data_IF_518231133528
#
_entry.id   IF_518231133528
#
_cell.length_a   1.000
_cell.length_b   1.000
_cell.length_c   1.000
_cell.angle_alpha   90.00
_cell.angle_beta   90.00
_cell.angle_gamma   90.00
#
_symmetry.space_group_name_H-M   'P 1'
#
loop_
_entity.id
_entity.type
_entity.pdbx_description
1 polymer ?
#
# COMPACT_ATOMS: atom_id res chain seq x y z
N UNK A 1 -6.41 42.40 -7.93
CA UNK A 1 -7.41 41.65 -9.08
C UNK A 1 -6.04 40.25 -9.27
N UNK A 2 -5.17 40.73 -9.22
CA UNK A 2 -3.86 39.14 -9.42
C UNK A 2 -3.75 37.95 -8.87
N UNK A 3 -4.35 37.92 -7.51
CA UNK A 3 -4.26 36.53 -6.84
C UNK A 3 -5.92 35.73 -7.12
N UNK A 4 -6.66 36.72 -8.19
CA UNK A 4 -7.49 35.68 -8.96
C UNK A 4 -7.24 34.90 -10.40
N UNK A 5 -6.61 35.36 -10.97
CA UNK A 5 -5.77 35.52 -12.20
C UNK A 5 -4.92 34.25 -11.72
N UNK A 6 -3.94 34.32 -10.84
CA UNK A 6 -3.13 32.99 -10.23
C UNK A 6 -4.34 32.02 -9.85
N UNK A 7 -4.81 32.20 -9.30
CA UNK A 7 -5.56 31.08 -8.35
C UNK A 7 -6.29 30.28 -9.88
N UNK A 8 -7.23 30.72 -10.83
CA UNK A 8 -7.69 30.55 -11.79
C UNK A 8 -6.40 29.54 -13.01
N UNK A 9 -5.11 30.31 -13.25
CA UNK A 9 -4.45 29.47 -13.57
C UNK A 9 -3.93 28.40 -13.14
N UNK A 10 -4.12 27.75 -11.59
CA UNK A 10 -3.82 26.97 -11.07
C UNK A 10 -4.89 26.16 -11.36
N UNK A 11 -5.93 26.33 -11.26
CA UNK A 11 -7.57 25.45 -11.64
C UNK A 11 -6.83 24.64 -13.22
N UNK A 12 -6.68 25.97 -13.97
CA UNK A 12 -6.80 25.45 -15.73
C UNK A 12 -5.20 24.07 -15.98
N UNK A 13 -4.23 24.11 -15.01
CA UNK A 13 -3.72 23.84 -15.38
C UNK A 13 -4.25 22.29 -14.64
N UNK A 14 -4.45 21.95 -13.00
CA UNK A 14 -5.02 21.07 -12.89
C UNK A 14 -6.08 20.03 -13.74
N UNK A 15 -6.85 20.99 -14.30
CA UNK A 15 -7.71 20.46 -15.49
C UNK A 15 -7.02 19.76 -16.56
N UNK A 16 -5.94 20.35 -16.99
CA UNK A 16 -5.24 20.20 -18.17
C UNK A 16 -4.48 18.92 -17.43
N UNK A 17 -3.50 18.63 -16.33
CA UNK A 17 -3.36 17.70 -15.67
C UNK A 17 -3.91 16.27 -15.93
N UNK A 18 -5.36 16.54 -15.53
CA UNK A 18 -6.44 15.18 -15.55
C UNK A 18 -6.81 14.91 -16.57
N UNK A 19 -6.50 15.71 -17.33
CA UNK A 19 -7.08 15.18 -18.78
C UNK A 19 -5.81 14.55 -19.58
N UNK A 20 -4.61 14.84 -19.41
CA UNK A 20 -3.51 14.53 -19.53
C UNK A 20 -3.47 12.87 -19.59
N UNK A 21 -3.72 12.85 -17.72
CA UNK A 21 -3.26 11.46 -17.42
C UNK A 21 -5.09 10.42 -17.72
N UNK A 22 -5.74 10.94 -18.10
CA UNK A 22 -6.88 10.32 -18.33
C UNK A 22 -6.31 9.37 -19.61
N UNK A 23 -5.83 10.30 -20.60
CA UNK A 23 -5.04 9.92 -22.18
C UNK A 23 -4.42 8.69 -21.72
N UNK A 24 -3.18 9.25 -21.10
CA UNK A 24 -2.51 8.24 -20.74
C UNK A 24 -2.66 7.28 -20.04
N UNK A 25 -3.48 6.96 -19.08
CA UNK A 25 -4.47 5.90 -18.51
C UNK A 25 -4.60 4.93 -19.73
N UNK A 26 -5.50 5.19 -20.53
CA UNK A 26 -5.75 3.76 -21.39
C UNK A 26 -4.84 4.15 -22.65
N UNK A 27 -3.60 4.41 -22.58
CA UNK A 27 -2.69 3.93 -23.07
C UNK A 27 -1.57 3.27 -22.35
N UNK A 28 -1.28 2.91 -21.46
CA UNK A 28 -0.10 2.44 -20.25
C UNK A 28 -0.94 1.50 -19.74
N UNK A 29 -2.32 1.41 -19.31
CA UNK A 29 -3.16 0.38 -18.67
C UNK A 29 -2.57 -1.08 -19.11
N UNK A 30 -3.21 -1.20 -20.48
CA UNK A 30 -2.99 -2.36 -21.33
C UNK A 30 -1.25 -3.04 -21.06
N UNK A 31 0.11 -1.88 -20.84
CA UNK A 31 0.98 -2.42 -20.31
C UNK A 31 1.34 -3.03 -19.31
N UNK A 32 0.76 -1.85 -18.30
CA UNK A 32 0.85 -2.64 -16.69
C UNK A 32 0.23 -4.10 -16.63
N UNK A 33 -1.09 -4.18 -17.33
CA UNK A 33 -1.36 -5.15 -17.42
C UNK A 33 -0.71 -6.39 -17.83
N UNK A 34 -0.48 -6.26 -18.76
CA UNK A 34 0.61 -7.29 -19.38
C UNK A 34 1.65 -7.53 -18.39
N UNK A 35 2.62 -6.65 -17.62
CA UNK A 35 3.56 -6.98 -16.83
C UNK A 35 3.25 -7.46 -15.09
N UNK A 36 1.78 -6.91 -15.27
CA UNK A 36 1.12 -7.78 -14.07
C UNK A 36 0.74 -9.55 -14.43
N UNK A 37 0.35 -9.49 -15.22
CA UNK A 37 -0.09 -11.16 -15.88
C UNK A 37 1.60 -11.68 -16.14
N UNK A 38 2.59 -11.47 -17.04
CA UNK A 38 3.92 -12.19 -16.67
C UNK A 38 4.55 -12.28 -15.08
N UNK A 39 4.39 -11.46 -13.95
CA UNK A 39 4.36 -11.59 -12.91
C UNK A 39 3.52 -12.50 -11.90
N UNK A 40 2.53 -12.73 -12.76
CA UNK A 40 1.27 -13.82 -12.12
C UNK A 40 1.89 -15.02 -12.63
N UNK A 41 2.10 -15.19 -13.44
CA UNK A 41 2.70 -16.70 -13.85
C UNK A 41 4.09 -17.05 -13.59
N UNK A 42 4.91 -15.95 -13.83
CA UNK A 42 5.90 -16.02 -12.64
C UNK A 42 6.50 -16.47 -11.38
N UNK A 43 5.73 -15.95 -10.18
CA UNK A 43 5.13 -16.24 -8.80
C UNK A 43 4.41 -17.29 -8.77
N UNK A 44 3.45 -17.59 -9.71
CA UNK A 44 2.47 -18.68 -9.13
C UNK A 44 2.40 -19.94 -8.82
N UNK A 45 2.17 -20.87 -8.12
CA UNK A 45 2.94 -22.11 -7.70
C UNK A 45 1.70 -22.86 -7.32
N UNK A 46 1.87 -24.08 -6.37
CA UNK A 46 1.28 -24.71 -5.54
C UNK A 46 0.25 -23.73 -4.34
N UNK A 47 1.09 -23.09 -3.95
CA UNK A 47 0.88 -22.66 -2.79
C UNK A 47 0.56 -20.69 -2.56
N UNK A 48 0.65 -20.38 -3.62
CA UNK A 48 0.26 -19.20 -4.04
C UNK A 48 -0.34 -19.01 -5.23
N UNK A 49 -1.40 -18.64 -5.40
CA UNK A 49 -2.38 -18.04 -6.92
C UNK A 49 -2.17 -17.02 -7.01
N UNK A 50 -2.93 -16.22 -7.96
CA UNK A 50 -2.99 -14.65 -8.09
C UNK A 50 -4.06 -14.57 -9.05
N UNK A 51 -4.97 -13.75 -9.15
CA UNK A 51 -5.77 -12.85 -10.03
C UNK A 51 -5.94 -11.47 -10.38
N UNK A 52 -6.56 -11.67 -11.91
CA UNK A 52 -5.92 -10.19 -12.29
C UNK A 52 -7.15 -9.48 -12.68
N UNK A 53 -7.56 -8.27 -11.72
CA UNK A 53 -8.66 -7.61 -12.42
C UNK A 53 -8.99 -6.70 -12.80
N UNK A 54 -9.28 -6.61 -13.74
CA UNK A 54 -9.03 -5.48 -14.87
C UNK A 54 -10.94 -4.29 -14.81
N UNK A 55 -10.92 -3.72 -13.87
CA UNK A 55 -11.86 -2.86 -13.81
C UNK A 55 -12.12 -1.66 -14.82
N UNK A 56 -13.04 -1.78 -15.19
CA UNK A 56 -13.24 -0.51 -16.52
C UNK A 56 -14.07 0.70 -15.87
N UNK A 57 -14.06 1.98 -16.30
CA UNK A 57 -15.01 2.81 -15.60
C UNK A 57 -16.45 2.67 -16.23
N UNK A 58 -17.51 2.67 -15.28
CA UNK A 58 -18.57 2.11 -15.38
C UNK A 58 -18.97 0.32 -15.09
N UNK A 59 -19.88 0.30 -14.05
CA UNK A 59 -20.84 0.26 -13.26
C UNK A 59 -22.11 0.71 -12.38
N UNK A 60 -22.98 1.48 -13.53
CA UNK A 60 -23.96 2.73 -13.12
C UNK A 60 -23.33 3.42 -11.94
N UNK A 61 -22.09 3.98 -11.88
CA UNK A 61 -22.00 5.45 -11.26
C UNK A 61 -20.58 5.60 -11.12
N UNK A 62 -20.22 6.91 -10.82
CA UNK A 62 -18.92 7.23 -10.25
C UNK A 62 -17.85 6.25 -9.78
N UNK A 63 -17.12 5.62 -10.25
CA UNK A 63 -15.79 4.53 -10.06
C UNK A 63 -14.40 4.90 -10.24
N UNK A 64 -14.11 4.74 -10.17
CA UNK A 64 -12.88 4.84 -11.49
C UNK A 64 -11.97 3.86 -11.76
N UNK A 65 -11.48 3.56 -12.86
CA UNK A 65 -11.09 2.43 -13.50
C UNK A 65 -9.52 1.94 -12.79
N UNK A 66 -9.41 0.93 -12.73
CA UNK A 66 -8.44 0.35 -12.11
C UNK A 66 -7.83 -0.89 -12.48
N UNK A 67 -6.64 -1.52 -12.24
CA UNK A 67 -6.06 -2.94 -12.35
C UNK A 67 -5.75 -3.36 -10.74
N UNK A 68 -6.33 -4.30 -10.50
CA UNK A 68 -6.05 -4.80 -9.23
C UNK A 68 -5.44 -6.71 -9.69
N UNK A 69 -3.90 -6.58 -8.49
CA UNK A 69 -3.34 -7.95 -8.31
C UNK A 69 -3.54 -8.45 -6.83
N UNK A 70 -4.21 -9.49 -7.22
CA UNK A 70 -4.83 -9.87 -5.81
C UNK A 70 -4.15 -11.50 -5.90
N UNK A 71 -3.91 -11.59 -4.56
CA UNK A 71 -3.76 -13.05 -4.04
C UNK A 71 -4.84 -13.77 -4.39
N UNK A 72 -4.97 -14.85 -4.87
CA UNK A 72 -6.48 -15.54 -4.38
C UNK A 72 -6.72 -16.29 -2.94
N UNK A 73 -8.19 -16.41 -2.56
CA UNK A 73 -8.41 -16.63 -1.59
C UNK A 73 -8.24 -17.46 -1.28
N UNK A 74 -8.21 -18.33 0.40
CA UNK A 74 -7.93 -19.84 0.50
C UNK A 74 -9.01 -19.86 1.89
N UNK A 75 -9.46 -20.88 1.98
CA UNK A 75 -9.64 -21.65 3.14
C UNK A 75 -8.77 -21.39 4.65
N UNK A 76 -9.04 -21.29 5.81
CA UNK A 76 -8.29 -21.45 6.55
C UNK A 76 -7.62 -22.76 6.92
N UNK A 77 -8.47 -23.41 7.04
CA UNK A 77 -9.31 -24.74 7.83
C UNK A 77 -9.74 -25.04 9.06
N UNK A 78 -10.33 -23.79 9.28
CA UNK A 78 -11.31 -23.76 10.43
C UNK A 78 -12.34 -23.71 9.87
N UNK A 79 -13.62 -24.31 10.90
CA UNK A 79 -14.95 -24.10 10.62
C UNK A 79 -15.57 -24.11 11.79
N UNK A 80 -17.27 -23.66 11.87
CA UNK A 80 -17.49 -23.45 12.58
C UNK A 80 -19.15 -24.06 12.25
N UNK A 81 -19.38 -25.68 13.25
CA UNK A 81 -20.47 -25.92 13.15
C UNK A 81 -21.47 -25.31 14.10
N UNK A 82 -22.59 -25.17 13.48
CA UNK A 82 -23.98 -24.76 14.06
C UNK A 82 -25.11 -25.57 13.66
N UNK A 83 -25.57 -26.74 15.03
CA UNK A 83 -26.52 -27.35 14.38
C UNK A 83 -27.71 -26.86 15.25
N UNK A 84 -28.76 -26.84 14.56
CA UNK A 84 -30.40 -26.28 14.74
C UNK A 84 -31.04 -27.40 14.80
N UNK A 85 -32.41 -27.59 15.60
CA UNK A 85 -33.00 -28.63 15.73
C UNK A 85 -33.30 -29.25 14.07
N UNK A 86 -33.24 -28.58 12.93
CA UNK A 86 -33.58 -29.00 11.78
C UNK A 86 -32.62 -29.06 10.84
N UNK A 87 -31.35 -28.47 11.37
CA UNK A 87 -30.48 -28.75 9.81
C UNK A 87 -28.67 -28.55 10.82
N UNK A 88 -27.71 -29.48 10.55
CA UNK A 88 -26.21 -28.94 10.36
C UNK A 88 -25.69 -28.34 9.29
N UNK A 89 -25.32 -26.50 9.52
CA UNK A 89 -24.88 -26.11 8.57
C UNK A 89 -22.89 -25.79 9.19
N UNK A 90 -22.16 -26.24 8.40
CA UNK A 90 -21.02 -25.81 7.97
C UNK A 90 -20.74 -24.71 7.89
N UNK A 91 -20.03 -23.80 8.21
CA UNK A 91 -19.22 -22.05 7.98
C UNK A 91 -17.70 -22.60 8.34
N UNK A 92 -17.45 -22.42 7.00
CA UNK A 92 -16.20 -22.73 6.73
C UNK A 92 -15.27 -21.27 6.60
N UNK A 93 -14.52 -20.81 7.23
CA UNK A 93 -13.73 -19.74 7.55
C UNK A 93 -13.25 -19.24 6.41
N UNK A 94 -12.35 -18.51 5.85
CA UNK A 94 -11.68 -17.82 4.45
C UNK A 94 -10.75 -16.81 5.22
N UNK A 95 -9.53 -16.78 4.34
CA UNK A 95 -9.08 -15.30 4.05
C UNK A 95 -8.78 -15.28 3.03
N UNK A 96 -9.27 -14.09 2.63
CA UNK A 96 -8.84 -13.05 1.56
C UNK A 96 -7.89 -12.65 1.48
N UNK A 97 -7.37 -12.98 0.17
CA UNK A 97 -5.85 -12.99 0.35
C UNK A 97 -5.79 -10.57 -0.21
N UNK A 98 -4.39 -10.50 -0.09
CA UNK A 98 -3.82 -9.88 -0.20
C UNK A 98 -4.23 -8.83 -1.44
N UNK A 99 -4.29 -7.70 -1.99
CA UNK A 99 -4.69 -7.15 -2.80
C UNK A 99 -3.69 -5.87 -3.73
N UNK A 100 -2.95 -5.04 -4.87
CA UNK A 100 -2.30 -4.29 -4.76
C UNK A 100 -3.25 -4.09 -6.29
N UNK A 101 -3.85 -2.31 -5.85
CA UNK A 101 -4.33 -1.59 -7.15
C UNK A 101 -4.11 -0.81 -7.59
N UNK A 102 -3.83 -0.52 -8.87
CA UNK A 102 -3.40 0.19 -9.70
C UNK A 102 -4.58 1.13 -10.28
N UNK A 103 -4.86 2.51 -9.94
CA UNK A 103 -6.08 2.90 -9.71
C UNK A 103 -5.60 5.09 -9.90
N UNK A 104 -6.60 5.11 -11.03
CA UNK A 104 -6.34 6.62 -11.18
C UNK A 104 -7.67 7.26 -10.51
N UNK A 105 -7.44 8.58 -10.03
CA UNK A 105 -8.15 9.29 -9.42
C UNK A 105 -8.87 10.61 -10.21
N UNK A 106 -9.69 11.30 -9.33
CA UNK A 106 -10.39 12.19 -10.44
C UNK A 106 -9.36 12.94 -10.18
N UNK A 107 -8.54 13.27 -9.35
CA UNK A 107 -7.72 14.92 -9.97
C UNK A 107 -6.47 14.61 -10.76
N UNK A 108 -6.06 13.04 -11.29
CA UNK A 108 -5.29 13.65 -11.97
C UNK A 108 -4.32 12.30 -11.38
N UNK A 109 -3.92 11.91 -10.47
CA UNK A 109 -3.07 11.09 -9.81
C UNK A 109 -3.45 9.75 -9.84
N UNK A 110 -2.23 8.92 -10.09
CA UNK A 110 -2.16 7.56 -10.37
C UNK A 110 -1.52 7.54 -8.82
N UNK A 111 -2.32 6.01 -8.38
CA UNK A 111 -2.03 5.76 -7.24
C UNK A 111 -1.31 4.03 -7.20
N UNK A 112 -0.63 3.42 -6.68
CA UNK A 112 -0.64 2.01 -6.40
C UNK A 112 -0.79 1.95 -4.71
N UNK A 113 -1.84 1.21 -4.40
CA UNK A 113 -2.72 0.70 -2.69
C UNK A 113 -2.11 -0.24 -2.72
N UNK A 114 -1.69 -0.92 -1.57
CA UNK A 114 -1.35 -2.56 -0.89
C UNK A 114 -2.76 -2.49 0.01
N UNK A 115 -3.96 -3.51 -0.28
CA UNK A 115 -5.21 -3.84 0.15
C UNK A 115 -4.60 -4.89 1.39
N UNK A 116 -5.04 -5.04 2.74
CA UNK A 116 -4.54 -6.02 3.07
C UNK A 116 -5.40 -7.43 3.25
N UNK A 117 -4.29 -8.72 3.56
CA UNK A 117 -5.33 -9.78 3.87
C UNK A 117 -6.44 -9.96 4.51
N UNK A 118 -7.54 -10.00 4.88
CA UNK A 118 -8.62 -10.02 5.66
C UNK A 118 -8.75 -11.79 6.04
N UNK A 119 -9.54 -12.27 7.24
CA UNK A 119 -9.73 -13.16 7.71
C UNK A 119 -10.50 -13.22 8.52
N UNK A 120 -11.95 -14.04 8.28
CA UNK A 120 -12.66 -14.56 9.50
C UNK A 120 -12.39 -14.79 10.91
N UNK A 121 -11.32 -15.66 10.90
CA UNK A 121 -10.26 -15.52 11.83
C UNK A 121 -9.75 -14.80 13.21
N UNK A 122 -9.39 -13.65 12.15
CA UNK A 122 -8.74 -12.47 12.70
C UNK A 122 -9.69 -11.13 13.01
N UNK A 123 -9.50 -10.64 14.14
CA UNK A 123 -10.08 -9.20 14.18
C UNK A 123 -9.34 -8.40 14.01
N UNK A 124 -8.00 -8.75 13.72
CA UNK A 124 -6.80 -7.85 13.56
C UNK A 124 -7.37 -6.77 12.09
N UNK A 125 -7.43 -5.57 12.56
CA UNK A 125 -8.02 -4.89 11.37
C UNK A 125 -6.58 -3.58 10.85
N UNK A 126 -6.11 -4.06 9.59
CA UNK A 126 -4.81 -3.77 9.02
C UNK A 126 -4.95 -2.23 7.92
N UNK A 127 -4.39 -1.68 7.74
CA UNK A 127 -4.78 0.17 6.38
C UNK A 127 -4.03 -0.48 5.62
N UNK A 128 -4.62 0.08 4.85
CA UNK A 128 -4.26 -0.08 3.21
C UNK A 128 -3.08 1.11 3.11
N UNK A 129 -2.29 0.46 2.16
CA UNK A 129 -0.78 0.96 2.27
C UNK A 129 -0.60 1.42 0.96
N UNK A 130 -0.59 2.97 0.72
CA UNK A 130 -0.47 3.62 -0.22
C UNK A 130 1.25 4.10 -0.75
N UNK A 131 1.79 2.99 -1.67
CA UNK A 131 3.26 2.50 -2.05
C UNK A 131 3.87 3.73 -3.03
N UNK A 132 2.59 3.97 -4.02
CA UNK A 132 3.62 4.79 -5.10
C UNK A 132 2.05 6.47 -5.17
N UNK A 133 2.72 7.44 -5.45
CA UNK A 133 1.80 8.30 -6.17
C UNK A 133 2.08 9.23 -6.87
N UNK A 134 1.90 9.46 -8.09
CA UNK A 134 2.49 10.72 -9.18
C UNK A 134 1.12 10.91 -10.19
N UNK A 135 1.16 12.24 -10.66
CA UNK A 135 0.44 12.42 -11.63
C UNK A 135 0.58 11.96 -12.96
N UNK A 136 1.83 11.16 -13.40
CA UNK A 136 2.02 10.73 -15.05
C UNK A 136 2.49 9.64 -14.48
N UNK A 137 1.50 8.35 -15.20
CA UNK A 137 1.50 7.17 -15.28
C UNK A 137 2.52 6.52 -15.98
N UNK A 138 3.64 7.52 -16.98
CA UNK A 138 4.90 7.01 -17.22
C UNK A 138 5.32 7.12 -16.56
N UNK A 139 5.32 7.15 -14.86
CA UNK A 139 6.16 7.04 -13.95
C UNK A 139 5.94 5.63 -13.33
N UNK A 140 5.27 4.98 -13.85
CA UNK A 140 4.66 3.47 -13.60
C UNK A 140 5.71 2.87 -14.10
N UNK A 141 7.15 2.33 -14.14
CA UNK A 141 7.47 1.72 -14.68
C UNK A 141 7.56 -0.08 -14.25
N UNK A 142 8.24 -1.00 -15.13
CA UNK A 142 8.12 -2.21 -14.65
C UNK A 142 8.78 -2.17 -13.27
N UNK A 143 10.01 -2.25 -13.07
CA UNK A 143 10.53 -1.94 -12.04
C UNK A 143 9.80 -2.02 -10.65
N UNK A 144 8.72 -0.95 -10.68
CA UNK A 144 7.83 0.08 -9.67
C UNK A 144 7.23 -0.64 -9.57
N UNK A 145 6.50 -1.43 -10.70
CA UNK A 145 5.29 -2.78 -10.42
C UNK A 145 5.64 -4.06 -9.42
N UNK A 146 7.25 -4.22 -10.20
CA UNK A 146 8.03 -5.25 -9.75
C UNK A 146 7.92 -5.25 -7.90
N UNK A 147 8.54 -4.08 -7.86
CA UNK A 147 9.02 -3.27 -6.27
C UNK A 147 7.50 -3.41 -5.44
N UNK A 148 6.50 -2.93 -6.10
CA UNK A 148 4.99 -3.03 -5.73
C UNK A 148 4.34 -4.36 -5.27
N UNK A 149 4.64 -5.08 -6.16
CA UNK A 149 3.66 -6.62 -6.43
C UNK A 149 4.84 -7.12 -5.43
N UNK A 150 6.42 -7.31 -4.95
CA UNK A 150 7.33 -7.74 -4.26
C UNK A 150 6.46 -6.98 -2.46
N UNK A 151 6.52 -5.72 -2.62
CA UNK A 151 5.71 -5.26 -1.09
C UNK A 151 4.23 -6.00 -0.86
N UNK A 152 3.42 -6.51 -1.92
CA UNK A 152 2.01 -7.24 -1.52
C UNK A 152 2.43 -8.46 -0.99
N UNK A 153 3.64 -9.18 -1.00
CA UNK A 153 3.62 -10.46 -0.69
C UNK A 153 4.88 -10.64 0.48
N UNK A 154 4.92 -9.60 1.08
CA UNK A 154 4.90 -9.24 2.55
C UNK A 154 4.53 -8.79 3.47
N UNK A 155 3.56 -7.96 2.68
CA UNK A 155 2.57 -7.66 3.33
C UNK A 155 1.31 -8.74 3.50
N UNK A 156 0.99 -9.77 2.41
CA UNK A 156 -0.12 -10.40 2.83
C UNK A 156 0.64 -11.25 4.11
N UNK A 157 2.03 -11.94 3.97
CA UNK A 157 2.57 -12.82 4.93
C UNK A 157 2.46 -12.04 6.21
N UNK A 158 2.63 -10.62 6.43
CA UNK A 158 2.16 -9.68 7.77
C UNK A 158 0.48 -9.65 8.13
N UNK A 159 -0.18 -9.72 6.90
CA UNK A 159 -1.72 -9.61 7.26
C UNK A 159 -2.55 -10.79 7.45
N UNK A 160 -2.50 -11.79 6.88
CA UNK A 160 -2.85 -13.01 6.68
C UNK A 160 -2.03 -13.89 7.75
N UNK A 161 -3.41 -14.45 8.13
CA UNK A 161 -3.20 -15.76 9.35
C UNK A 161 -2.54 -17.29 8.91
N UNK A 162 -2.72 -17.38 7.77
CA UNK A 162 -2.23 -18.44 6.88
C UNK A 162 -0.29 -18.46 7.04
N UNK A 163 -0.11 -17.35 7.35
CA UNK A 163 1.63 -17.21 7.30
C UNK A 163 2.19 -16.86 8.13
N UNK A 164 3.30 -17.46 8.59
CA UNK A 164 4.28 -16.57 9.81
C UNK A 164 5.12 -15.17 9.31
N UNK A 165 5.08 -14.54 9.31
CA UNK A 165 6.03 -13.31 9.52
C UNK A 165 7.21 -13.51 10.06
N UNK A 166 8.14 -12.84 8.94
CA UNK A 166 9.58 -12.70 9.40
C UNK A 166 9.69 -11.50 10.05
N UNK A 167 10.33 -11.00 11.07
CA UNK A 167 11.41 -9.76 11.13
C UNK A 167 11.44 -8.65 10.41
N UNK A 168 11.85 -9.28 9.14
CA UNK A 168 12.37 -8.50 8.07
C UNK A 168 11.04 -7.81 7.22
N UNK A 169 9.71 -9.04 7.05
CA UNK A 169 8.72 -8.36 6.95
C UNK A 169 8.25 -7.31 7.72
N UNK A 170 8.02 -7.54 8.73
CA UNK A 170 7.86 -6.87 9.91
C UNK A 170 7.77 -4.97 9.49
N UNK A 171 9.07 -5.32 9.73
CA UNK A 171 10.51 -4.42 9.75
C UNK A 171 10.06 -3.06 8.26
N UNK A 172 10.00 -4.22 6.72
CA UNK A 172 9.63 -3.38 5.61
C UNK A 172 8.44 -2.68 5.80
N UNK A 173 7.10 -3.22 6.51
CA UNK A 173 5.78 -3.03 6.00
C UNK A 173 5.93 -1.59 7.03
N UNK A 174 6.67 -1.42 7.88
CA UNK A 174 6.27 -0.26 9.52
C UNK A 174 7.28 0.91 8.28
N UNK A 175 8.34 0.33 7.88
CA UNK A 175 8.51 1.57 6.96
C UNK A 175 7.78 1.79 5.79
N UNK A 176 7.18 1.13 5.30
CA UNK A 176 6.01 1.38 4.23
C UNK A 176 4.82 2.09 5.55
N UNK A 177 4.60 2.09 6.10
CA UNK A 177 3.64 2.65 6.58
C UNK A 177 3.94 4.25 6.70
N UNK A 178 5.48 4.28 7.27
CA UNK A 178 5.73 5.86 7.39
C UNK A 178 5.96 6.63 6.04
N UNK A 179 6.39 5.74 5.30
CA UNK A 179 6.61 6.23 4.14
C UNK A 179 4.84 6.84 3.49
N UNK A 180 4.00 6.01 3.76
CA UNK A 180 2.68 6.31 3.19
C UNK A 180 1.97 7.50 4.04
N UNK A 181 2.46 7.78 5.48
CA UNK A 181 1.80 8.72 6.14
C UNK A 181 2.28 10.17 5.61
N UNK A 182 3.99 10.05 5.28
CA UNK A 182 3.98 11.39 3.82
C UNK A 182 2.94 11.63 3.05
N UNK A 183 2.60 10.46 2.18
CA UNK A 183 1.81 10.86 0.99
C UNK A 183 0.12 10.72 1.38
N UNK A 184 -0.26 10.18 2.22
CA UNK A 184 -1.44 10.20 2.74
C UNK A 184 -2.11 12.18 2.81
N UNK A 185 -2.95 12.42 2.73
CA UNK A 185 -3.68 13.80 3.20
C UNK A 185 -4.03 13.51 4.46
N UNK A 186 -3.53 13.97 5.70
CA UNK A 186 -4.14 14.00 6.78
C UNK A 186 -3.92 15.16 7.30
N UNK A 187 -4.82 15.89 8.31
CA UNK A 187 -5.45 16.77 8.50
C UNK A 187 -4.00 17.46 9.30
N UNK A 188 -3.67 18.89 9.04
CA UNK A 188 -2.03 19.20 9.92
C UNK A 188 -1.81 19.20 10.65
N UNK A 189 -2.92 19.32 11.68
CA UNK A 189 -2.52 18.63 13.03
C UNK A 189 -2.19 17.29 13.95
N UNK A 190 -3.35 16.36 13.10
CA UNK A 190 -2.68 15.18 13.41
C UNK A 190 -1.32 14.67 12.42
N UNK A 191 -0.77 15.06 11.63
CA UNK A 191 0.41 14.85 11.00
C UNK A 191 1.43 15.94 12.04
N UNK A 192 1.17 17.24 12.55
CA UNK A 192 2.00 17.33 13.54
C UNK A 192 2.51 16.70 14.52
N UNK A 193 1.49 16.26 15.10
CA UNK A 193 1.06 15.85 16.77
C UNK A 193 2.18 14.00 16.04
N UNK A 194 1.95 13.42 15.05
CA UNK A 194 2.31 12.72 14.70
C UNK A 194 4.08 12.41 14.41
N UNK A 195 4.11 13.49 13.31
CA UNK A 195 6.03 13.83 13.27
C UNK A 195 6.63 14.55 14.95
N UNK A 196 5.34 14.84 15.16
CA UNK A 196 6.71 15.65 16.80
C UNK A 196 7.00 14.00 17.62
N UNK A 197 5.95 13.31 17.70
CA UNK A 197 6.10 11.87 18.52
C UNK A 197 6.88 11.36 17.92
N UNK A 198 7.64 11.48 16.36
CA UNK A 198 8.76 10.48 16.31
C UNK A 198 9.67 11.11 15.91
N UNK A 199 9.80 12.41 15.66
CA UNK A 199 10.82 13.43 15.89
C UNK A 199 11.52 13.23 16.88
N UNK A 200 10.59 13.97 18.19
CA UNK A 200 11.66 14.07 19.29
C UNK A 200 11.87 13.32 19.53
N UNK A 201 12.22 11.78 19.95
CA UNK A 201 12.66 10.70 20.20
C UNK A 201 14.02 10.39 19.83
N UNK A 202 13.52 10.03 18.34
CA UNK A 202 14.42 9.86 17.21
C UNK A 202 15.57 10.82 17.19
N UNK A 203 15.28 12.21 17.30
CA UNK A 203 16.21 13.22 17.41
C UNK A 203 17.05 13.31 19.27
N UNK A 204 16.28 12.94 19.88
CA UNK A 204 16.84 12.20 21.67
C UNK A 204 17.79 11.63 21.22
N UNK A 205 17.54 10.48 20.50
CA UNK A 205 18.37 9.16 20.35
C UNK A 205 19.75 9.65 19.65
N UNK A 206 19.86 10.26 18.63
CA UNK A 206 20.83 10.76 17.81
C UNK A 206 21.82 11.59 18.96
N UNK A 207 21.52 12.21 19.68
CA UNK A 207 21.65 13.54 20.42
C UNK A 207 22.52 12.35 21.44
N UNK A 208 21.43 11.49 22.49
CA UNK A 208 22.60 10.29 22.94
C UNK A 208 23.48 9.63 22.66
N UNK A 209 23.46 9.66 21.60
CA UNK A 209 24.70 8.24 20.81
C UNK A 209 25.20 9.08 20.68
N UNK A 210 25.64 10.71 20.12
CA UNK A 210 26.47 11.06 19.90
C UNK A 210 27.37 11.72 21.33
N UNK A 211 26.43 11.67 21.77
CA UNK A 211 26.64 11.91 23.87
C UNK A 211 27.91 11.16 24.44
N UNK A 212 27.23 9.76 24.20
CA UNK A 212 27.63 8.20 24.39
C UNK A 212 29.24 8.26 23.38
N UNK A 213 29.12 8.45 22.54
CA UNK A 213 30.33 8.37 21.35
C UNK A 213 31.44 9.43 21.66
N UNK A 214 31.21 10.66 21.86
CA UNK A 214 32.04 11.83 22.64
C UNK A 214 32.60 11.10 24.23
N UNK A 215 31.65 10.94 25.01
CA UNK A 215 32.14 10.41 26.09
C UNK A 215 33.41 9.22 26.12
N UNK A 216 33.00 8.34 25.42
CA UNK A 216 34.14 7.50 24.91
C UNK A 216 35.44 7.91 24.30
N UNK A 217 35.13 8.88 23.22
CA UNK A 217 36.29 9.39 22.86
C UNK A 217 37.10 10.12 24.42
N UNK A 218 36.54 11.21 24.76
CA UNK A 218 36.60 11.83 26.04
C UNK A 218 37.88 10.57 27.06
N UNK A 219 37.22 9.52 27.06
CA UNK A 219 37.86 8.50 27.77
C UNK A 219 39.21 7.83 27.49
N UNK A 220 39.12 7.38 26.36
CA UNK A 220 40.23 6.95 25.62
C UNK A 220 41.37 8.63 25.49
N UNK A 221 40.87 9.43 24.87
CA UNK A 221 41.91 10.69 25.26
C UNK A 221 43.11 10.70 25.89
N UNK A 222 42.26 10.73 27.11
CA UNK A 222 42.28 11.10 29.11
C UNK A 222 43.66 9.77 29.50
N UNK A 223 43.42 8.34 28.65
CA UNK A 223 44.33 6.93 28.97
C UNK A 223 45.67 7.25 27.95
N UNK A 224 45.57 7.85 27.03
CA UNK A 224 46.70 8.48 26.13
C UNK A 224 47.98 9.60 26.79
#
# INVERSE_FOLDING_TARGET
MEWKKELRAKFERDELRRLISNVNWIIFKPKIKKQLEILSTQLSGEHVRFNIIDMQDEPDGYGFDCLTFQIADRMTGNMRQEKTTESIKFNHHWQKGAALSITYSATGAVHIILFPSTSDDSLATHDSLIVHHSYNVKHITPKKIEKAVKNLLHYHRVTGVLHKAALKDLILIRLLKIKMFFIQYNDKENKFRRVTALYIPTLSLIVSLAAAVASILALVSVKS
#
